data_IF_038891722881
#
_entry.id   IF_038891722881
#
_cell.length_a   1.000
_cell.length_b   1.000
_cell.length_c   1.000
_cell.angle_alpha   90.00
_cell.angle_beta   90.00
_cell.angle_gamma   90.00
#
_symmetry.space_group_name_H-M   'P 1'
#
loop_
_entity.id
_entity.type
_entity.pdbx_description
1 polymer ?
#
# COMPACT_ATOMS: atom_id res chain seq x y z
N UNK A 1 -2.65 36.84 15.64
CA UNK A 1 -2.05 36.11 16.57
C UNK A 1 -1.90 35.01 15.70
N UNK A 2 -1.27 34.32 15.24
CA UNK A 2 -0.50 33.26 14.42
C UNK A 2 -0.31 32.04 15.47
N UNK A 3 -1.19 31.29 15.33
CA UNK A 3 -1.23 29.95 16.15
C UNK A 3 -0.12 29.07 14.90
N UNK A 4 1.54 29.27 15.28
CA UNK A 4 2.48 28.27 14.45
C UNK A 4 1.23 26.82 15.15
N UNK A 5 1.90 26.06 14.01
CA UNK A 5 1.13 24.61 14.50
C UNK A 5 2.66 24.18 14.14
N UNK A 6 3.14 24.11 15.40
CA UNK A 6 4.38 22.70 15.86
C UNK A 6 4.02 21.47 14.95
N UNK A 7 4.33 21.27 13.66
CA UNK A 7 4.55 19.79 13.18
C UNK A 7 5.56 19.05 13.66
N UNK A 8 5.53 18.33 14.90
CA UNK A 8 6.50 17.26 15.39
C UNK A 8 6.94 16.48 14.46
N UNK A 9 7.60 16.23 13.07
CA UNK A 9 7.98 15.04 12.65
C UNK A 9 8.72 13.85 13.05
N UNK A 10 7.94 13.25 13.57
CA UNK A 10 8.31 11.68 14.25
C UNK A 10 9.86 11.44 12.89
N UNK A 11 10.58 10.83 13.12
CA UNK A 11 10.93 9.64 12.13
C UNK A 11 10.41 8.46 12.06
N UNK A 12 10.10 8.18 11.22
CA UNK A 12 9.02 6.61 11.33
C UNK A 12 10.36 5.60 11.48
N UNK A 13 9.79 4.50 12.45
CA UNK A 13 10.60 3.25 13.28
C UNK A 13 10.79 2.72 11.85
N UNK A 14 10.18 1.89 10.60
CA UNK A 14 10.65 1.17 9.49
C UNK A 14 11.38 1.95 8.78
N UNK A 15 12.70 1.12 8.41
CA UNK A 15 13.34 1.60 7.52
C UNK A 15 12.96 2.55 5.96
N UNK A 16 13.13 3.40 6.29
CA UNK A 16 13.26 4.18 5.06
C UNK A 16 13.80 4.15 3.51
N UNK A 17 15.17 2.92 4.17
CA UNK A 17 16.13 2.29 3.39
C UNK A 17 15.66 1.57 1.77
N UNK A 18 15.35 2.17 0.65
CA UNK A 18 15.06 1.07 -0.28
C UNK A 18 15.78 -0.24 -0.03
N UNK A 19 14.85 -1.25 -0.01
CA UNK A 19 15.89 -2.72 0.43
C UNK A 19 17.00 -3.01 -0.59
N UNK A 20 17.44 -3.83 0.02
CA UNK A 20 19.20 -4.19 -1.00
C UNK A 20 19.43 -4.84 -1.67
N UNK A 21 18.44 -4.43 -2.99
CA UNK A 21 17.79 -5.54 -4.57
C UNK A 21 18.83 -4.71 -5.71
N UNK A 22 18.42 -5.96 -6.75
CA UNK A 22 19.38 -5.63 -7.76
C UNK A 22 18.00 -4.76 -8.90
N UNK A 23 18.25 -3.29 -9.50
CA UNK A 23 16.96 -2.92 -9.48
C UNK A 23 16.53 -3.52 -10.96
N UNK A 24 17.79 -4.45 -11.45
CA UNK A 24 17.37 -5.08 -12.53
C UNK A 24 16.58 -5.58 -12.86
N UNK A 25 16.40 -6.68 -11.63
CA UNK A 25 15.63 -8.05 -11.36
C UNK A 25 14.28 -7.28 -10.28
N UNK A 26 14.44 -6.85 -9.47
CA UNK A 26 13.49 -6.42 -8.08
C UNK A 26 13.06 -4.88 -8.17
N UNK A 27 11.72 -4.94 -7.62
CA UNK A 27 11.52 -3.48 -7.75
C UNK A 27 10.71 -3.03 -6.34
N UNK A 28 11.02 -2.18 -5.85
CA UNK A 28 10.13 -1.60 -4.06
C UNK A 28 9.75 -0.38 -4.19
N UNK A 29 8.55 0.02 -4.21
CA UNK A 29 8.48 1.19 -4.85
C UNK A 29 8.26 2.12 -3.12
N UNK A 30 8.86 1.90 -2.24
CA UNK A 30 8.64 2.32 -0.94
C UNK A 30 7.45 2.76 -0.55
N UNK A 31 7.08 3.22 0.45
CA UNK A 31 5.84 3.49 1.34
C UNK A 31 5.10 4.47 0.69
N UNK A 32 3.95 4.30 0.08
CA UNK A 32 3.04 5.69 -0.75
C UNK A 32 1.60 5.97 0.40
N UNK A 33 1.92 7.02 0.39
CA UNK A 33 0.92 7.39 1.32
C UNK A 33 -0.35 7.44 0.33
N UNK A 34 -1.72 7.19 1.13
CA UNK A 34 -3.28 7.01 0.46
C UNK A 34 -4.33 7.38 1.37
N UNK A 35 -5.66 7.73 0.43
CA UNK A 35 -6.46 7.65 1.34
C UNK A 35 -7.57 7.15 0.15
N UNK A 36 -8.84 7.08 0.17
CA UNK A 36 -10.09 6.23 -0.29
C UNK A 36 -11.61 7.28 -0.65
N UNK A 37 -10.90 8.76 -0.51
CA UNK A 37 -11.94 9.96 -0.64
C UNK A 37 -12.36 9.78 -1.89
N UNK A 38 -11.72 9.61 -3.22
CA UNK A 38 -12.46 9.47 -4.49
C UNK A 38 -11.59 8.50 -4.95
N UNK A 39 -12.45 7.80 -5.99
CA UNK A 39 -11.85 7.12 -6.96
C UNK A 39 -10.51 7.40 -7.80
N UNK A 40 -9.20 6.47 -7.54
CA UNK A 40 -8.18 6.72 -8.42
C UNK A 40 -7.40 5.40 -8.31
N UNK A 41 -6.76 5.73 -9.33
CA UNK A 41 -5.51 4.74 -9.58
C UNK A 41 -4.01 4.88 -8.98
N UNK A 42 -3.42 4.07 -7.99
CA UNK A 42 -2.66 4.40 -7.41
C UNK A 42 -1.19 3.31 -8.63
N UNK A 43 -0.42 4.38 -8.93
CA UNK A 43 0.39 3.75 -10.09
C UNK A 43 1.85 3.67 -9.66
N UNK A 44 2.55 2.70 -9.81
CA UNK A 44 4.24 2.16 -9.63
C UNK A 44 4.83 1.91 -10.62
N UNK A 45 5.15 3.11 -11.01
CA UNK A 45 6.27 3.02 -12.42
C UNK A 45 7.75 2.47 -12.01
N UNK A 46 8.37 1.26 -12.65
CA UNK A 46 8.57 0.48 -12.29
C UNK A 46 10.06 0.17 -13.79
N UNK A 47 11.09 -0.58 -13.45
CA UNK A 47 12.43 -0.56 -14.64
C UNK A 47 12.81 -1.69 -14.98
N UNK A 48 11.43 -2.75 -14.15
CA UNK A 48 11.83 -4.03 -15.19
C UNK A 48 11.80 -4.55 -16.55
N UNK A 49 11.36 -3.83 -17.03
CA UNK A 49 11.14 -4.29 -18.67
C UNK A 49 10.64 -5.02 -18.87
N UNK A 50 9.69 -5.99 -18.21
CA UNK A 50 9.18 -7.12 -18.25
C UNK A 50 7.63 -6.82 -17.10
N UNK A 51 6.62 -7.50 -17.57
CA UNK A 51 6.03 -7.44 -16.74
C UNK A 51 5.80 -8.46 -15.60
N UNK A 52 6.37 -8.17 -13.97
CA UNK A 52 6.64 -8.62 -13.01
C UNK A 52 5.56 -10.37 -12.67
N UNK A 53 6.30 -10.85 -12.86
CA UNK A 53 5.52 -12.51 -12.33
C UNK A 53 5.13 -12.43 -10.49
N UNK A 54 6.17 -12.11 -10.22
CA UNK A 54 6.04 -12.00 -8.52
C UNK A 54 5.73 -10.43 -8.18
N UNK A 55 4.41 -10.60 -7.77
CA UNK A 55 4.08 -9.47 -6.98
C UNK A 55 3.53 -9.42 -5.29
N UNK A 56 4.44 -8.40 -4.37
CA UNK A 56 3.68 -8.67 -2.72
C UNK A 56 3.42 -7.23 -2.77
N UNK A 57 2.08 -6.92 -2.39
CA UNK A 57 1.61 -5.60 -1.76
C UNK A 57 1.49 -5.62 -0.43
N UNK A 58 1.64 -4.57 0.24
CA UNK A 58 1.52 -4.36 2.11
C UNK A 58 0.71 -2.74 2.10
N UNK A 59 -0.38 -3.67 2.93
CA UNK A 59 -1.09 -1.93 3.44
C UNK A 59 -0.44 -1.81 5.13
N UNK A 60 0.18 -0.59 4.90
CA UNK A 60 0.55 0.09 6.90
C UNK A 60 -0.58 1.55 6.95
N UNK A 61 -1.15 1.22 8.04
CA UNK A 61 -2.04 2.18 8.39
C UNK A 61 -0.98 3.39 8.79
N UNK A 62 -0.01 3.28 9.86
CA UNK A 62 1.18 3.68 10.47
C UNK A 62 2.29 3.64 10.25
N UNK A 63 3.11 2.81 9.22
CA UNK A 63 4.21 2.24 8.83
C UNK A 63 4.93 1.80 10.03
N UNK A 64 4.04 1.02 10.98
CA UNK A 64 4.22 0.34 12.01
C UNK A 64 4.17 -1.20 12.07
N UNK A 65 2.72 -1.06 11.99
CA UNK A 65 2.02 -2.47 11.39
C UNK A 65 1.92 -2.76 9.55
N UNK A 66 1.88 -3.67 9.47
CA UNK A 66 2.08 -4.74 8.28
C UNK A 66 1.24 -5.84 7.91
N UNK A 67 0.71 -5.68 7.22
CA UNK A 67 -0.61 -6.36 6.33
C UNK A 67 -0.29 -6.40 5.37
N UNK A 68 -0.16 -8.06 4.50
CA UNK A 68 -0.56 -8.62 3.51
C UNK A 68 -1.33 -8.53 2.26
N UNK A 69 -1.88 -7.87 1.46
CA UNK A 69 -2.84 -7.32 0.57
C UNK A 69 -3.07 -8.85 0.30
N UNK A 70 -4.20 -9.36 0.52
CA UNK A 70 -4.62 -10.87 -0.04
C UNK A 70 -5.65 -10.77 -1.43
N UNK A 71 -5.59 -10.38 -1.98
CA UNK A 71 -6.14 -10.39 -3.40
C UNK A 71 -6.43 -11.83 -4.13
N UNK A 72 -7.99 -12.14 -4.47
CA UNK A 72 -9.13 -11.02 -4.75
C UNK A 72 -9.75 -11.86 -2.98
N UNK A 73 -9.61 -11.63 -2.29
CA UNK A 73 -10.01 -11.91 -0.70
C UNK A 73 -11.10 -11.00 -0.62
N UNK A 74 -12.20 -11.44 -0.51
CA UNK A 74 -13.93 -10.66 -0.23
C UNK A 74 -14.02 -9.20 0.13
N UNK A 75 -13.59 -8.55 -1.07
CA UNK A 75 -13.53 -7.23 -1.09
C UNK A 75 -14.53 -6.73 -0.41
N UNK A 76 -15.79 -6.77 0.43
CA UNK A 76 -16.52 -5.94 0.96
C UNK A 76 -15.78 -5.98 2.52
N UNK A 77 -14.90 -7.29 2.52
CA UNK A 77 -14.65 -6.61 4.13
C UNK A 77 -12.58 -6.43 4.38
N UNK A 78 -11.85 -6.85 3.37
CA UNK A 78 -10.48 -6.56 3.21
C UNK A 78 -10.24 -5.47 2.55
N UNK A 79 -10.91 -4.44 2.06
CA UNK A 79 -10.54 -3.02 1.67
C UNK A 79 -10.11 -3.33 0.19
N UNK A 80 -9.18 -2.52 -0.21
CA UNK A 80 -8.77 -1.87 -1.22
C UNK A 80 -7.25 -2.54 -1.97
N UNK A 81 -6.58 -2.92 -2.56
CA UNK A 81 -7.09 -2.60 -3.95
C UNK A 81 -8.11 -3.38 -4.78
N UNK A 82 -8.85 -2.96 -5.47
CA UNK A 82 -10.65 -3.67 -5.96
C UNK A 82 -9.54 -4.17 -7.37
N UNK A 83 -9.12 -3.64 -8.26
CA UNK A 83 -7.76 -4.41 -8.76
C UNK A 83 -6.31 -4.12 -9.05
N UNK A 84 -5.66 -4.73 -9.15
CA UNK A 84 -4.22 -4.40 -9.98
C UNK A 84 -3.94 -5.17 -11.38
N UNK A 85 -3.68 -4.37 -11.83
CA UNK A 85 -3.08 -4.31 -13.36
C UNK A 85 -1.30 -4.07 -13.31
N UNK A 86 -0.69 -5.13 -13.82
CA UNK A 86 0.74 -4.92 -14.17
C UNK A 86 1.00 -4.99 -15.68
N UNK A 87 2.05 -4.44 -15.60
CA UNK A 87 2.27 -4.10 -17.33
C UNK A 87 4.26 -4.08 -17.09
N UNK A 88 4.78 -3.85 -18.29
CA UNK A 88 6.28 -3.80 -18.47
C UNK A 88 6.83 -2.65 -17.91
N UNK A 89 5.84 -1.71 -17.56
CA UNK A 89 6.09 -0.71 -17.10
C UNK A 89 5.73 0.23 -15.76
N UNK A 90 5.13 -0.26 -15.35
CA UNK A 90 3.66 -0.03 -14.17
C UNK A 90 3.02 -1.53 -13.56
N UNK A 91 2.75 -0.71 -12.84
CA UNK A 91 1.80 -1.79 -11.20
C UNK A 91 0.83 -0.54 -11.23
N UNK A 92 -0.29 -1.20 -11.17
CA UNK A 92 -1.67 0.08 -10.90
C UNK A 92 -2.47 -0.71 -10.53
N UNK A 93 -2.77 0.10 -8.81
CA UNK A 93 -3.75 -0.37 -7.83
C UNK A 93 -4.84 0.49 -8.06
N UNK A 94 -6.18 -0.34 -8.07
CA UNK A 94 -7.49 0.43 -8.45
C UNK A 94 -8.05 0.72 -6.98
N UNK A 95 -8.18 1.99 -6.54
CA UNK A 95 -8.78 2.34 -4.83
C UNK A 95 -10.01 2.91 -5.38
N UNK A 96 -11.01 2.14 -4.51
CA UNK A 96 -12.28 2.85 -5.12
C UNK A 96 -13.20 3.09 -3.43
N UNK A 97 -13.54 4.44 -3.57
CA UNK A 97 -14.20 5.13 -2.29
C UNK A 97 -15.07 4.60 -1.56
N UNK A 98 -15.83 3.36 -2.07
CA UNK A 98 -16.91 2.53 -1.53
C UNK A 98 -16.23 1.53 -0.59
N UNK A 99 -14.98 1.28 -0.55
CA UNK A 99 -14.62 0.30 0.34
C UNK A 99 -13.50 1.02 0.87
N UNK A 100 -13.15 0.51 2.66
CA UNK A 100 -11.87 0.81 3.30
C UNK A 100 -10.56 0.82 2.50
N UNK A 101 -9.83 1.22 2.85
CA UNK A 101 -8.24 0.80 2.18
C UNK A 101 -7.63 -0.76 2.60
N UNK A 102 -8.05 -0.77 3.96
CA UNK A 102 -7.92 -2.17 4.21
C UNK A 102 -8.50 -2.40 5.40
N UNK A 103 -9.20 -4.02 5.66
CA UNK A 103 -9.68 -4.33 7.22
C UNK A 103 -8.89 -5.70 7.60
N UNK A 104 -8.99 -5.64 8.78
CA UNK A 104 -8.60 -6.58 10.00
C UNK A 104 -9.69 -6.72 10.84
N UNK A 105 -9.36 -8.47 10.87
CA UNK A 105 -10.43 -8.58 11.65
C UNK A 105 -9.45 -9.15 12.95
N UNK A 106 -9.97 -8.91 14.19
CA UNK A 106 -9.28 -9.83 15.34
C UNK A 106 -10.54 -10.79 16.23
N UNK A 107 -9.73 -12.21 16.22
CA UNK A 107 -10.62 -13.03 16.57
C UNK A 107 -10.60 -13.12 17.77
N UNK A 108 -9.71 -12.16 18.87
CA UNK A 108 -10.01 -11.58 20.54
C UNK A 108 -10.92 -10.84 20.96
N UNK A 109 -10.92 -9.80 20.08
CA UNK A 109 -12.17 -8.90 20.39
C UNK A 109 -13.58 -9.43 19.59
N UNK A 110 -13.77 -10.27 18.12
CA UNK A 110 -14.50 -10.55 17.96
C UNK A 110 -14.81 -9.14 16.89
N UNK A 111 -13.67 -8.17 16.48
CA UNK A 111 -13.92 -7.08 15.77
C UNK A 111 -13.43 -7.00 14.42
N UNK A 112 -13.50 -5.91 13.46
CA UNK A 112 -12.96 -5.40 12.46
C UNK A 112 -12.42 -3.71 12.62
N UNK A 113 -11.19 -3.57 12.47
CA UNK A 113 -10.25 -2.58 12.38
C UNK A 113 -10.35 -2.54 11.27
N UNK A 114 -11.13 -0.97 10.63
CA UNK A 114 -10.87 -0.30 9.07
C UNK A 114 -9.94 0.99 9.11
N UNK A 115 -9.36 1.27 8.11
CA UNK A 115 -8.30 1.81 7.62
C UNK A 115 -9.26 2.58 6.32
N UNK A 116 -9.00 3.83 6.36
CA UNK A 116 -10.17 4.68 5.01
C UNK A 116 -8.47 6.02 4.95
N UNK A 117 -7.40 5.80 5.49
CA UNK A 117 -6.22 6.55 5.39
C UNK A 117 -5.10 5.16 5.51
N UNK A 118 -3.35 5.94 4.98
CA UNK A 118 -2.27 4.61 5.31
C UNK A 118 -1.37 4.60 4.04
N UNK A 119 -0.49 3.67 3.95
CA UNK A 119 0.32 3.54 3.28
C UNK A 119 0.16 2.35 1.95
N UNK A 120 0.62 1.64 0.64
CA UNK A 120 0.86 1.10 0.23
C UNK A 120 2.51 0.79 -0.28
N UNK A 121 3.03 -0.35 -0.19
CA UNK A 121 4.51 -0.79 -0.23
C UNK A 121 4.40 -1.88 -1.18
N UNK A 122 4.57 -1.45 -2.83
CA UNK A 122 4.57 -2.62 -3.77
C UNK A 122 6.08 -3.17 -3.99
N UNK A 123 6.24 -4.58 -4.08
CA UNK A 123 7.49 -5.03 -4.31
C UNK A 123 7.10 -5.77 -5.54
N UNK A 124 7.94 -6.25 -6.50
CA UNK A 124 7.87 -7.09 -7.51
C UNK A 124 9.36 -7.48 -8.20
N UNK A 125 8.78 -8.54 -8.76
CA UNK A 125 10.38 -9.13 -9.51
C UNK A 125 9.56 -9.90 -11.26
N UNK A 126 11.22 -9.90 -11.67
CA UNK A 126 10.97 -10.71 -12.95
C UNK A 126 10.68 -11.81 -12.47
#
# INVERSE_FOLDING_TARGET
>A
MDMEINVVYSESKISNQVAGFSPNFEYDSGWNLTDNETDRNLRFTHGLGVAPSLISIFFSPDQERLYPVIWPHYHAASGNPVSIEVTTTAITLGIWRGIPLHGTWDGQTSSWTFWRTGYFRVFASR
#
